data_IF_168859450430
#
_entry.id   IF_168859450430
#
_cell.length_a   1.000
_cell.length_b   1.000
_cell.length_c   1.000
_cell.angle_alpha   90.00
_cell.angle_beta   90.00
_cell.angle_gamma   90.00
#
_symmetry.space_group_name_H-M   'P 1'
#
loop_
_entity.id
_entity.type
_entity.pdbx_description
1 polymer ?
#
# COMPACT_ATOMS: atom_id res chain seq x y z
N UNK A 1 -14.25 -9.49 -4.80
CA UNK A 1 -13.58 -9.87 -3.74
C UNK A 1 -13.98 -9.82 -2.16
N UNK A 2 -13.88 -10.71 -1.30
CA UNK A 2 -14.37 -10.58 0.16
C UNK A 2 -13.06 -9.28 0.59
N UNK A 3 -13.79 -8.05 1.12
CA UNK A 3 -12.93 -7.05 1.88
C UNK A 3 -12.56 -7.74 3.07
N UNK A 4 -11.45 -7.79 3.41
CA UNK A 4 -10.74 -8.34 4.50
C UNK A 4 -10.05 -7.12 5.20
N UNK A 5 -10.41 -6.39 6.46
CA UNK A 5 -10.71 -5.36 7.27
C UNK A 5 -10.86 -5.48 8.65
N UNK A 6 -10.45 -4.86 10.00
CA UNK A 6 -10.76 -4.48 11.32
C UNK A 6 -11.37 -3.32 11.27
N UNK A 7 -12.39 -3.13 11.80
CA UNK A 7 -13.00 -1.68 12.30
C UNK A 7 -13.12 -1.61 14.22
N UNK A 8 -12.02 -1.33 15.18
CA UNK A 8 -11.63 -0.69 16.39
C UNK A 8 -12.74 0.13 16.14
N UNK A 9 -13.83 0.11 17.11
CA UNK A 9 -14.70 1.05 17.73
C UNK A 9 -14.76 1.34 19.05
N UNK A 10 -14.93 2.35 20.01
CA UNK A 10 -14.15 3.01 21.20
C UNK A 10 -14.23 4.14 21.76
N UNK A 11 -14.38 4.78 22.80
CA UNK A 11 -14.45 6.32 23.25
C UNK A 11 -12.75 6.62 22.61
N UNK A 12 -13.17 8.09 22.93
CA UNK A 12 -11.45 8.39 22.71
C UNK A 12 -10.72 8.32 24.07
N UNK A 13 -9.16 7.69 24.30
CA UNK A 13 -8.47 7.52 25.33
C UNK A 13 -8.63 5.81 25.25
N UNK A 14 -9.14 4.87 24.77
CA UNK A 14 -9.42 3.67 24.85
C UNK A 14 -8.46 2.72 24.11
N UNK A 15 -7.24 3.65 24.00
CA UNK A 15 -5.97 2.56 23.30
C UNK A 15 -6.15 2.69 22.19
N UNK A 16 -6.89 1.96 21.42
CA UNK A 16 -7.30 1.50 20.11
C UNK A 16 -6.02 1.87 18.89
N UNK A 17 -5.80 2.80 18.90
CA UNK A 17 -4.41 3.21 18.33
C UNK A 17 -3.27 2.49 19.30
N UNK A 18 -3.17 2.36 20.30
CA UNK A 18 -1.99 1.61 20.93
C UNK A 18 -1.99 0.10 20.86
N UNK A 19 -2.90 -0.38 20.55
CA UNK A 19 -3.23 -1.66 20.11
C UNK A 19 -2.83 -2.53 18.81
N UNK A 20 -2.96 -1.23 18.11
CA UNK A 20 -2.68 -1.80 16.68
C UNK A 20 -1.48 -1.10 16.35
N UNK A 21 -0.37 -0.65 16.96
CA UNK A 21 0.65 -0.32 16.97
C UNK A 21 1.38 -1.59 17.83
N UNK A 22 0.97 -2.17 18.39
CA UNK A 22 1.38 -3.17 19.16
C UNK A 22 1.02 -4.61 18.63
N UNK A 23 0.19 -4.52 17.70
CA UNK A 23 0.01 -6.18 16.85
C UNK A 23 1.24 -5.74 15.80
N UNK A 24 1.71 -4.85 15.39
CA UNK A 24 2.26 -4.59 14.18
C UNK A 24 3.71 -5.58 14.49
N UNK A 25 4.22 -5.47 15.91
CA UNK A 25 5.55 -6.01 16.54
C UNK A 25 5.29 -7.78 16.88
N UNK A 26 4.13 -8.10 16.20
CA UNK A 26 3.51 -9.98 16.28
C UNK A 26 3.57 -10.04 15.06
N UNK A 27 3.74 -9.22 14.16
CA UNK A 27 3.76 -9.88 12.30
C UNK A 27 4.65 -10.72 12.23
N UNK A 28 4.77 -11.80 11.42
CA UNK A 28 5.93 -12.58 10.71
C UNK A 28 6.98 -11.40 9.64
N UNK A 29 8.09 -11.42 9.59
CA UNK A 29 8.93 -11.16 8.49
C UNK A 29 8.20 -11.43 7.55
N UNK A 30 8.53 -10.35 6.32
CA UNK A 30 8.33 -11.02 4.65
C UNK A 30 9.57 -11.29 3.94
N UNK A 31 9.52 -12.13 3.28
CA UNK A 31 10.75 -12.44 2.38
C UNK A 31 10.00 -11.23 0.69
N UNK A 32 11.32 -10.30 0.94
CA UNK A 32 10.81 -9.32 -0.55
C UNK A 32 12.06 -9.42 -1.50
N UNK A 33 12.09 -9.19 -2.68
CA UNK A 33 13.16 -8.99 -3.74
C UNK A 33 13.50 -8.00 -3.29
N UNK A 34 14.91 -7.90 -3.58
CA UNK A 34 15.55 -6.74 -2.62
C UNK A 34 15.97 -5.68 -3.45
N UNK A 35 15.51 -4.38 -2.95
CA UNK A 35 15.41 -2.97 -3.82
C UNK A 35 14.04 -2.67 -4.66
N UNK A 36 13.22 -3.92 -4.72
CA UNK A 36 11.81 -3.68 -5.12
C UNK A 36 11.30 -2.57 -4.48
N UNK A 37 10.64 -1.37 -4.02
CA UNK A 37 10.41 -0.31 -4.04
C UNK A 37 8.89 -1.09 -3.39
N UNK A 38 8.12 -1.97 -4.36
CA UNK A 38 7.17 -2.45 -4.18
C UNK A 38 6.67 -3.88 -2.98
N UNK A 39 7.77 -4.35 -2.50
CA UNK A 39 7.83 -5.75 -1.50
C UNK A 39 7.18 -6.31 -2.48
N UNK A 40 7.62 -6.79 -4.01
CA UNK A 40 7.13 -8.36 -4.09
C UNK A 40 7.69 -9.12 -3.86
N UNK A 41 6.71 -10.86 -3.54
CA UNK A 41 7.17 -11.98 -3.22
C UNK A 41 8.20 -12.75 -4.11
N UNK A 42 9.89 -12.90 -3.74
CA UNK A 42 10.50 -13.51 -4.44
C UNK A 42 9.63 -14.94 -4.90
N UNK A 43 9.14 -15.68 -4.21
CA UNK A 43 8.85 -16.69 -4.57
C UNK A 43 7.44 -16.87 -5.64
N UNK A 44 6.91 -15.33 -6.09
CA UNK A 44 5.49 -14.77 -7.12
C UNK A 44 5.84 -13.76 -7.04
N UNK A 45 7.19 -13.23 -7.58
CA UNK A 45 7.04 -11.78 -7.79
C UNK A 45 5.36 -11.09 -8.59
N UNK A 46 5.12 -10.05 -9.06
CA UNK A 46 4.03 -9.75 -9.21
C UNK A 46 4.53 -8.99 -10.68
N UNK A 47 4.10 -10.12 -12.13
CA UNK A 47 4.41 -9.70 -13.63
C UNK A 47 4.53 -8.45 -13.83
N UNK A 48 3.49 -7.45 -13.05
CA UNK A 48 3.22 -5.96 -13.23
C UNK A 48 4.33 -4.73 -12.91
N UNK A 49 4.63 -5.40 -11.70
CA UNK A 49 5.90 -4.17 -10.72
C UNK A 49 6.25 -3.65 -11.55
N UNK A 50 6.18 -2.49 -11.04
CA UNK A 50 6.91 -1.04 -12.12
C UNK A 50 8.58 -1.23 -12.05
N UNK A 51 8.66 -1.87 -10.63
CA UNK A 51 10.29 -1.83 -10.90
C UNK A 51 10.56 -3.70 -11.53
N UNK A 52 9.93 -4.37 -11.62
CA UNK A 52 10.11 -5.91 -12.97
C UNK A 52 10.11 -5.71 -13.96
N UNK A 53 11.15 -6.58 -14.78
CA UNK A 53 10.64 -8.01 -14.32
C UNK A 53 11.90 -8.35 -12.95
N UNK A 54 11.02 -9.11 -12.48
CA UNK A 54 11.61 -9.94 -11.65
C UNK A 54 12.34 -11.39 -11.53
N UNK A 55 13.74 -11.75 -11.35
CA UNK A 55 13.88 -12.98 -11.61
C UNK A 55 13.51 -14.07 -10.78
N UNK A 56 12.84 -15.62 -10.79
CA UNK A 56 12.51 -15.92 -9.37
C UNK A 56 13.87 -16.55 -8.27
N UNK A 57 15.15 -16.20 -8.95
CA UNK A 57 16.10 -16.34 -7.73
C UNK A 57 16.80 -14.53 -7.63
N UNK A 58 16.07 -13.63 -7.86
CA UNK A 58 16.52 -12.40 -7.17
C UNK A 58 16.72 -12.40 -5.90
N UNK A 59 17.88 -11.46 -5.53
CA UNK A 59 18.69 -11.32 -4.00
C UNK A 59 17.49 -11.76 -3.23
N UNK A 60 17.10 -12.11 -2.36
CA UNK A 60 15.94 -11.97 -0.96
C UNK A 60 16.72 -10.87 0.21
N UNK A 61 15.70 -10.37 0.64
CA UNK A 61 15.74 -9.71 2.01
C UNK A 61 14.53 -10.21 2.47
N UNK A 62 14.90 -10.19 3.90
CA UNK A 62 13.57 -10.38 5.18
C UNK A 62 13.66 -8.92 5.69
N UNK A 63 12.03 -8.24 5.80
CA UNK A 63 11.75 -7.43 6.85
C UNK A 63 10.96 -7.61 7.14
N UNK A 64 10.78 -6.72 8.66
CA UNK A 64 9.22 -6.83 9.20
C UNK A 64 8.04 -6.17 8.84
N UNK A 65 6.76 -7.05 8.68
CA UNK A 65 5.37 -6.37 8.37
C UNK A 65 5.70 -4.95 8.62
N UNK A 66 5.09 -4.11 7.13
CA UNK A 66 5.07 -3.06 7.49
C UNK A 66 3.68 -2.32 8.14
N UNK A 67 3.92 -1.61 9.09
CA UNK A 67 2.34 -0.28 9.38
C UNK A 67 2.79 0.88 9.04
N UNK A 68 1.27 1.11 7.69
CA UNK A 68 1.34 2.54 7.01
C UNK A 68 0.18 2.96 7.72
N UNK A 69 0.34 4.01 7.93
CA UNK A 69 -0.78 5.23 8.59
C UNK A 69 -1.19 5.79 7.21
N UNK A 70 -2.37 5.97 6.95
CA UNK A 70 -3.22 6.96 6.10
C UNK A 70 -3.82 8.25 6.89
N UNK A 71 -3.34 9.27 6.74
CA UNK A 71 -3.92 10.64 7.35
C UNK A 71 -5.25 10.89 7.05
N UNK A 72 -5.59 11.77 7.61
CA UNK A 72 -7.27 11.88 7.37
C UNK A 72 -7.31 13.16 5.83
N UNK A 73 -6.20 13.62 6.40
CA UNK A 73 -6.04 14.63 4.71
C UNK A 73 -5.08 14.20 3.65
N UNK A 74 -4.67 13.32 3.89
CA UNK A 74 -3.90 12.37 2.35
C UNK A 74 -4.91 12.88 1.14
N UNK A 75 -3.51 13.10 -0.10
CA UNK A 75 -4.09 13.35 -1.54
C UNK A 75 -4.52 11.74 -1.54
N UNK A 76 -5.16 12.09 -2.62
CA UNK A 76 -5.02 10.88 -4.08
C UNK A 76 -3.89 9.93 -3.91
N UNK A 77 -3.50 11.49 -4.76
CA UNK A 77 -1.74 10.77 -4.89
C UNK A 77 -0.40 10.65 -4.07
N UNK A 78 -0.89 10.72 -2.81
CA UNK A 78 0.01 10.07 -1.67
C UNK A 78 -0.83 8.71 -0.71
N UNK A 79 -1.53 8.17 -1.55
CA UNK A 79 -1.99 7.19 -1.42
C UNK A 79 -2.24 6.56 -2.20
N UNK A 80 -2.11 6.49 -3.35
CA UNK A 80 -2.23 5.69 -4.58
C UNK A 80 -0.78 5.99 -5.44
N UNK A 81 0.05 6.97 -5.24
CA UNK A 81 1.18 7.12 -6.11
C UNK A 81 1.42 8.27 -7.16
N UNK A 82 2.39 8.93 -7.47
CA UNK A 82 2.40 9.72 -8.23
C UNK A 82 3.24 9.57 -9.64
N UNK A 83 2.50 10.14 -10.32
CA UNK A 83 3.21 10.05 -11.95
C UNK A 83 3.64 11.13 -12.13
N UNK A 84 5.18 11.43 -12.38
CA UNK A 84 6.14 12.27 -13.01
C UNK A 84 6.00 12.30 -14.91
N UNK A 85 5.12 12.94 -15.12
CA UNK A 85 4.86 12.94 -16.63
C UNK A 85 5.70 13.78 -17.41
N UNK A 86 6.58 14.54 -16.99
CA UNK A 86 7.70 15.40 -17.58
C UNK A 86 8.95 14.29 -17.45
N UNK A 87 9.00 13.93 -16.18
CA UNK A 87 10.30 13.43 -16.46
C UNK A 87 10.23 11.47 -17.41
N UNK A 88 8.87 11.21 -17.25
CA UNK A 88 8.53 10.06 -18.15
C UNK A 88 9.11 10.58 -19.33
N UNK A 89 8.41 11.29 -20.00
CA UNK A 89 9.04 11.96 -21.38
C UNK A 89 9.85 12.28 -22.08
N UNK A 90 10.56 12.99 -20.75
CA UNK A 90 11.94 13.98 -21.20
C UNK A 90 13.06 12.30 -20.94
N UNK A 91 12.67 11.28 -20.16
CA UNK A 91 14.33 10.53 -19.94
C UNK A 91 13.80 9.22 -20.73
N UNK A 92 12.34 8.72 -21.23
CA UNK A 92 11.69 7.38 -21.43
C UNK A 92 11.57 6.85 -20.07
N UNK A 93 11.97 6.97 -18.87
CA UNK A 93 11.93 6.22 -17.53
C UNK A 93 10.64 6.13 -16.68
N UNK A 94 10.02 5.20 -16.73
CA UNK A 94 8.36 5.24 -15.49
C UNK A 94 8.93 6.12 -14.52
N UNK A 95 8.76 7.35 -14.43
CA UNK A 95 9.06 7.93 -13.44
C UNK A 95 7.58 7.86 -12.07
N UNK A 96 7.85 6.41 -11.58
CA UNK A 96 6.22 6.76 -11.10
C UNK A 96 6.96 6.77 -9.59
N UNK A 97 6.59 7.37 -8.74
CA UNK A 97 6.70 7.83 -7.58
C UNK A 97 5.42 6.74 -6.55
N UNK A 98 5.83 5.61 -5.63
CA UNK A 98 4.70 4.37 -5.07
C UNK A 98 4.14 5.52 -4.06
N UNK A 99 3.05 5.31 -3.86
CA UNK A 99 2.48 5.68 -2.61
C UNK A 99 1.93 4.78 -1.38
N UNK A 100 0.85 5.66 -0.38
CA UNK A 100 1.14 4.73 0.53
C UNK A 100 0.32 2.89 0.52
N UNK A 101 -0.37 3.03 -0.07
CA UNK A 101 -0.89 1.39 -0.47
C UNK A 101 0.44 0.78 -1.36
N UNK A 102 1.32 1.78 -1.77
CA UNK A 102 2.67 0.30 -2.35
C UNK A 102 3.52 0.38 -1.06
N UNK A 103 3.66 1.24 -0.19
CA UNK A 103 4.15 1.08 1.06
C UNK A 103 3.38 0.15 1.84
N UNK A 104 2.66 -0.09 2.03
CA UNK A 104 1.47 -1.17 2.70
C UNK A 104 1.10 -2.54 2.53
N UNK A 105 2.06 -2.85 1.02
CA UNK A 105 1.73 -4.52 0.80
C UNK A 105 2.39 -5.10 1.39
N UNK A 106 1.70 -6.16 1.70
CA UNK A 106 2.33 -7.37 2.75
C UNK A 106 2.29 -6.86 4.02
N UNK A 107 1.54 -5.77 4.41
CA UNK A 107 1.69 -5.63 5.69
C UNK A 107 0.06 -4.86 6.32
N UNK A 108 0.05 -4.15 6.99
CA UNK A 108 -0.46 -3.24 7.49
C UNK A 108 -1.13 -1.57 6.76
N UNK A 109 -2.37 -0.79 6.49
CA UNK A 109 -2.84 -0.18 6.37
C UNK A 109 -3.64 0.37 7.30
N UNK A 110 -3.32 1.16 8.37
CA UNK A 110 -4.43 1.79 9.04
C UNK A 110 -4.24 3.31 8.70
N UNK A 111 -5.96 3.40 9.19
CA UNK A 111 -6.59 4.77 9.34
C UNK A 111 -7.46 4.86 10.52
N UNK A 112 -6.81 6.14 11.00
CA UNK A 112 -7.36 6.75 12.40
C UNK A 112 -8.22 7.51 11.51
N UNK A 113 -9.66 7.54 12.63
CA UNK A 113 -10.88 8.55 12.32
C UNK A 113 -11.67 8.17 11.22
N UNK A 114 -11.87 6.58 10.93
CA UNK A 114 -12.45 6.66 9.40
C UNK A 114 -13.16 7.39 8.71
N UNK A 115 -14.29 7.98 9.92
CA UNK A 115 -15.16 8.72 9.45
C UNK A 115 -14.78 10.03 8.83
N UNK A 116 -13.82 10.22 8.80
CA UNK A 116 -13.47 11.75 8.64
C UNK A 116 -12.62 11.60 7.19
N UNK A 117 -12.21 10.62 6.78
CA UNK A 117 -11.48 10.10 5.40
C UNK A 117 -12.57 10.94 4.57
N UNK A 118 -12.26 11.37 3.47
CA UNK A 118 -12.70 11.58 1.94
C UNK A 118 -13.58 10.66 1.32
N UNK A 119 -14.29 11.12 0.84
CA UNK A 119 -15.06 9.95 0.42
C UNK A 119 -14.76 9.30 -1.45
N UNK A 120 -13.97 10.11 -1.88
CA UNK A 120 -13.32 9.56 -2.88
C UNK A 120 -11.78 8.50 -2.64
N UNK A 121 -11.44 8.84 -1.06
CA UNK A 121 -10.12 8.11 -0.95
C UNK A 121 -11.04 6.58 -0.30
N UNK A 122 -11.72 6.69 0.17
CA UNK A 122 -12.69 5.42 0.66
C UNK A 122 -12.99 4.23 -0.79
N UNK A 123 -13.39 5.35 -1.42
CA UNK A 123 -13.77 4.35 -2.83
C UNK A 123 -11.91 3.51 -3.09
N UNK A 124 -11.09 4.28 -3.21
CA UNK A 124 -10.00 4.25 -4.07
C UNK A 124 -9.15 3.12 -2.62
N UNK A 125 -9.46 2.92 -1.42
CA UNK A 125 -9.10 1.87 -0.22
C UNK A 125 -9.98 0.79 -0.19
N UNK A 126 -10.97 1.10 -0.55
CA UNK A 126 -12.09 -0.54 -0.25
C UNK A 126 -11.33 -1.46 -2.37
N UNK A 127 -11.89 -0.45 -3.21
CA UNK A 127 -11.37 -0.92 -4.32
C UNK A 127 -10.06 -2.06 -4.29
N UNK A 128 -8.74 -1.05 -3.52
CA UNK A 128 -7.58 -1.88 -3.67
C UNK A 128 -7.46 -2.57 -2.42
N UNK A 129 -8.41 -2.97 -1.61
CA UNK A 129 -8.67 -3.90 -0.55
C UNK A 129 -9.24 -5.01 -1.32
N UNK A 130 -10.32 -4.82 -1.91
CA UNK A 130 -11.17 -5.85 -2.95
C UNK A 130 -10.33 -6.55 -3.76
N UNK A 131 -9.51 -5.62 -4.91
CA UNK A 131 -8.72 -6.08 -6.09
C UNK A 131 -7.23 -7.08 -5.51
N UNK A 132 -6.80 -6.27 -4.17
CA UNK A 132 -5.24 -6.13 -3.95
C UNK A 132 -4.61 -5.90 -4.87
N UNK A 133 -4.99 -4.87 -5.81
CA UNK A 133 -3.86 -4.19 -6.49
C UNK A 133 -4.39 -2.65 -6.68
N UNK A 134 -3.57 -2.17 -6.46
CA UNK A 134 -3.48 -0.42 -6.99
C UNK A 134 -3.16 0.20 -8.58
N UNK A 135 -3.74 0.97 -8.82
CA UNK A 135 -3.36 1.42 -10.24
C UNK A 135 -3.45 3.08 -10.24
N UNK A 136 -2.91 3.92 -10.51
CA UNK A 136 -2.61 5.01 -11.53
C UNK A 136 -2.99 5.86 -12.55
N UNK A 137 -3.84 6.23 -13.19
CA UNK A 137 -3.82 6.32 -14.87
C UNK A 137 -3.84 8.08 -14.81
N UNK A 138 -2.99 8.41 -15.36
CA UNK A 138 -2.81 9.83 -15.68
C UNK A 138 -2.52 10.20 -17.06
N UNK A 139 -2.99 10.98 -18.55
CA UNK A 139 -2.75 11.54 -19.65
C UNK A 139 -2.24 10.35 -20.59
N UNK A 140 -3.21 9.03 -20.33
CA UNK A 140 -2.97 7.78 -21.46
C UNK A 140 -1.95 7.01 -20.41
N UNK A 141 -1.40 7.40 -19.85
CA UNK A 141 0.22 6.57 -18.68
C UNK A 141 -0.66 5.84 -17.83
N UNK A 142 -0.76 4.50 -17.65
CA UNK A 142 -1.18 3.40 -16.49
C UNK A 142 -0.25 2.90 -15.75
N UNK A 143 0.10 2.80 -14.29
CA UNK A 143 0.87 1.83 -13.49
C UNK A 143 -0.02 1.42 -12.80
N UNK A 144 0.23 -0.31 -12.30
CA UNK A 144 -0.63 -0.67 -11.81
C UNK A 144 0.20 -1.82 -11.02
N UNK A 145 0.55 -1.61 -9.55
CA UNK A 145 1.14 -2.50 -8.70
C UNK A 145 0.41 -3.95 -7.67
N UNK A 146 0.85 -4.88 -7.34
CA UNK A 146 0.20 -5.23 -6.03
C UNK A 146 -0.40 -4.21 -4.75
N UNK A 147 -1.00 -4.65 -4.17
CA UNK A 147 -1.55 -4.15 -3.05
C UNK A 147 -2.32 -4.40 -2.29
N UNK A 148 -1.98 -5.59 -1.87
CA UNK A 148 -2.61 -6.70 -0.56
C UNK A 148 -2.06 -6.20 0.96
N UNK A 149 -3.12 -5.75 1.51
CA UNK A 149 -2.59 -5.41 2.93
C UNK A 149 -4.05 -5.60 3.94
N UNK A 150 -4.11 -5.71 5.05
CA UNK A 150 -4.33 -6.30 6.04
C UNK A 150 -5.41 -4.48 6.31
N UNK A 151 -6.28 -4.70 6.04
CA UNK A 151 -6.87 -2.51 6.70
C UNK A 151 -7.42 -2.59 7.96
N UNK A 152 -6.95 -1.87 8.56
CA UNK A 152 -7.64 -1.48 10.05
C UNK A 152 -7.99 -0.10 10.19
N UNK A 153 -9.17 0.51 10.66
CA UNK A 153 -9.71 1.27 10.55
C UNK A 153 -9.75 1.50 12.45
N UNK A 154 -10.30 3.04 13.30
CA UNK A 154 -10.59 3.33 14.33
C UNK A 154 -11.92 4.44 14.20
N UNK A 155 -12.30 4.28 14.76
CA UNK A 155 -13.85 5.16 15.18
C UNK A 155 -13.75 5.53 16.82
#
# INVERSE_FOLDING_TARGET
GRVGGVLVRGEKGTAKSTAVRALTALLPEVEVVAGCRFSCDPAAPDPRCPDGPHAPAQAESRRPARMVELPVGASEDRLVGALDIERALAEGVKAFEPGLLAAAHRGILYVDEVNLLGDHLVDLLLDAAAMGVSSVEREGVSVRHAARFLLVGTM
#
